data_IF_444897054158
#
_entry.id   IF_444897054158
#
_cell.length_a   1.000
_cell.length_b   1.000
_cell.length_c   1.000
_cell.angle_alpha   90.00
_cell.angle_beta   90.00
_cell.angle_gamma   90.00
#
_symmetry.space_group_name_H-M   'P 1'
#
loop_
_entity.id
_entity.type
_entity.pdbx_description
1 polymer ?
#
# COMPACT_ATOMS: atom_id res chain seq x y z
N UNK A 1 7.65 0.35 27.39
CA UNK A 1 5.40 0.75 28.28
C UNK A 1 4.37 1.15 27.20
N UNK A 2 3.53 0.04 26.52
CA UNK A 2 2.70 0.32 25.31
C UNK A 2 1.65 1.82 26.28
N UNK A 3 1.37 1.61 27.51
CA UNK A 3 0.21 2.60 27.85
C UNK A 3 1.25 3.69 27.91
N UNK A 4 2.42 4.14 28.33
CA UNK A 4 3.13 5.43 27.84
C UNK A 4 3.21 6.23 26.84
N UNK A 5 3.55 4.86 25.79
CA UNK A 5 3.32 5.41 24.38
C UNK A 5 1.86 5.40 23.43
N UNK A 6 1.19 5.13 24.43
CA UNK A 6 -0.57 5.86 23.89
C UNK A 6 -0.96 7.25 24.55
N UNK A 7 0.03 7.26 25.69
CA UNK A 7 -0.16 8.65 26.42
C UNK A 7 0.61 9.83 25.89
N UNK A 8 1.56 9.44 24.90
CA UNK A 8 2.25 10.60 24.56
C UNK A 8 1.78 10.75 23.21
N UNK A 9 1.20 9.49 22.75
CA UNK A 9 -0.20 10.09 21.28
C UNK A 9 -1.01 11.24 21.26
N UNK A 10 -1.56 10.47 22.45
CA UNK A 10 -3.02 11.43 23.07
C UNK A 10 -2.66 12.33 23.72
N UNK A 11 -1.92 12.35 24.13
CA UNK A 11 -1.17 13.93 24.79
C UNK A 11 -0.89 15.11 23.73
N UNK A 12 -0.85 14.68 22.11
CA UNK A 12 -0.25 15.76 21.50
C UNK A 12 1.12 15.67 20.81
N UNK A 13 2.09 14.18 21.62
CA UNK A 13 3.52 14.57 20.96
C UNK A 13 3.61 13.86 19.46
N UNK A 14 2.93 13.38 18.89
CA UNK A 14 3.00 13.28 17.30
C UNK A 14 3.13 14.38 16.80
N UNK A 15 2.48 15.82 17.53
CA UNK A 15 2.73 16.85 16.04
C UNK A 15 4.33 17.62 16.19
N UNK A 16 4.36 18.15 17.57
CA UNK A 16 5.87 18.21 17.40
C UNK A 16 7.32 17.76 17.33
N UNK A 17 6.68 16.03 17.13
CA UNK A 17 7.93 14.97 16.91
C UNK A 17 7.96 15.14 14.89
N UNK A 18 6.92 15.26 14.51
CA UNK A 18 6.63 15.42 12.84
C UNK A 18 6.86 17.01 12.49
N UNK A 19 6.92 18.31 13.09
CA UNK A 19 8.08 19.21 13.00
C UNK A 19 9.48 19.15 13.00
N UNK A 20 10.01 18.26 13.97
CA UNK A 20 11.45 18.31 14.54
C UNK A 20 11.56 18.02 12.96
N UNK A 21 11.19 16.85 12.39
CA UNK A 21 11.87 16.53 10.95
C UNK A 21 11.95 17.45 9.86
N UNK A 22 11.73 18.67 10.27
CA UNK A 22 11.81 20.14 9.11
C UNK A 22 13.12 20.64 9.66
N UNK A 23 13.73 19.97 10.67
CA UNK A 23 15.03 20.68 11.20
C UNK A 23 15.93 20.50 10.16
N UNK A 24 16.85 21.72 10.55
CA UNK A 24 18.04 21.58 9.77
C UNK A 24 18.92 20.82 10.00
N UNK A 25 18.70 20.29 11.36
CA UNK A 25 20.11 19.71 12.36
C UNK A 25 19.74 18.15 12.16
N UNK A 26 20.68 17.69 11.22
CA UNK A 26 20.32 16.34 11.50
C UNK A 26 20.19 15.18 12.17
N UNK A 27 20.87 15.36 13.52
CA UNK A 27 20.38 14.83 14.60
C UNK A 27 19.42 14.62 15.57
N UNK A 28 18.58 16.18 15.47
CA UNK A 28 17.22 16.84 15.75
C UNK A 28 16.47 15.81 14.91
N UNK A 29 16.45 15.85 13.65
CA UNK A 29 15.74 14.74 12.35
C UNK A 29 15.94 13.52 12.73
N UNK A 30 17.02 12.84 13.52
CA UNK A 30 17.32 11.39 13.83
C UNK A 30 16.08 11.63 14.75
N UNK A 31 16.50 11.78 16.31
CA UNK A 31 15.77 12.04 17.15
C UNK A 31 14.39 11.87 16.96
N UNK A 32 14.10 12.77 16.35
CA UNK A 32 12.35 12.82 15.81
C UNK A 32 11.95 11.47 15.36
N UNK A 33 12.58 11.32 14.13
CA UNK A 33 12.53 9.48 13.29
C UNK A 33 12.27 8.77 14.64
N UNK A 34 13.50 8.57 15.06
CA UNK A 34 13.73 7.11 16.37
C UNK A 34 12.34 7.49 17.08
N UNK A 35 12.34 8.76 17.74
CA UNK A 35 10.82 8.36 18.57
C UNK A 35 9.39 8.12 17.45
N UNK A 36 9.26 8.53 16.65
CA UNK A 36 8.21 8.01 15.78
C UNK A 36 8.28 6.62 15.56
N UNK A 37 9.55 6.39 15.17
CA UNK A 37 9.58 4.69 14.96
C UNK A 37 9.16 3.92 16.62
N UNK A 38 9.34 4.34 17.74
CA UNK A 38 8.90 4.03 19.06
C UNK A 38 7.60 3.71 18.91
N UNK A 39 6.75 5.40 18.84
CA UNK A 39 5.55 5.46 18.48
C UNK A 39 4.58 4.51 17.89
N UNK A 40 5.19 4.40 16.72
CA UNK A 40 4.21 3.63 15.55
C UNK A 40 4.48 2.01 15.76
N UNK A 41 5.12 2.07 16.94
CA UNK A 41 5.25 0.27 17.64
C UNK A 41 3.84 -0.09 18.12
N UNK A 42 2.99 1.13 18.61
CA UNK A 42 2.17 0.38 19.59
C UNK A 42 1.11 0.81 18.37
N UNK A 43 0.41 0.09 18.19
CA UNK A 43 -1.03 -0.01 17.66
C UNK A 43 -2.42 0.80 17.58
N UNK A 44 -2.03 1.42 18.96
CA UNK A 44 -3.03 2.41 19.43
C UNK A 44 -2.83 3.41 18.93
N UNK A 45 -1.60 3.85 18.50
CA UNK A 45 -1.18 5.05 17.76
C UNK A 45 -1.05 5.39 16.15
N UNK A 46 -1.45 4.32 15.54
CA UNK A 46 -1.58 4.20 14.25
C UNK A 46 -2.55 5.57 13.61
N UNK A 47 -3.57 5.00 13.99
CA UNK A 47 -4.53 6.40 13.23
C UNK A 47 -4.57 7.73 13.70
N UNK A 48 -3.96 7.57 14.63
CA UNK A 48 -3.64 9.38 15.01
C UNK A 48 -2.32 9.69 14.08
N UNK A 49 -1.46 8.97 14.24
CA UNK A 49 -0.37 9.12 13.41
C UNK A 49 -0.75 9.32 11.83
N UNK A 50 -1.54 8.52 11.26
CA UNK A 50 -1.95 8.77 10.19
C UNK A 50 -2.93 10.23 9.86
N UNK A 51 -4.19 10.28 10.20
CA UNK A 51 -4.61 11.58 11.35
C UNK A 51 -4.32 12.90 11.06
N UNK A 52 -2.82 12.83 11.69
CA UNK A 52 -2.22 13.83 11.94
C UNK A 52 -1.27 14.57 10.69
N UNK A 53 -1.34 13.36 10.20
CA UNK A 53 -0.31 13.16 8.49
C UNK A 53 0.68 12.74 8.38
N UNK A 54 1.30 12.08 9.68
CA UNK A 54 2.45 11.49 9.85
C UNK A 54 3.01 10.80 9.03
N UNK A 55 2.09 10.14 8.09
CA UNK A 55 2.97 8.95 6.53
C UNK A 55 2.96 9.84 5.66
N UNK A 56 2.38 10.97 4.97
CA UNK A 56 2.97 12.19 4.38
C UNK A 56 3.89 13.17 4.91
N UNK A 57 4.25 13.23 6.09
CA UNK A 57 5.40 14.01 6.46
C UNK A 57 6.47 13.21 6.25
N UNK A 58 6.33 11.17 6.50
CA UNK A 58 7.66 10.80 6.47
C UNK A 58 8.14 10.40 5.11
N UNK A 59 6.86 10.40 3.91
CA UNK A 59 6.94 10.54 2.60
C UNK A 59 7.50 11.58 2.23
N UNK A 60 7.59 13.31 2.15
CA UNK A 60 7.57 14.14 1.55
C UNK A 60 8.65 14.75 2.33
N UNK A 61 9.27 14.33 3.34
CA UNK A 61 10.33 14.69 4.41
C UNK A 61 11.73 14.67 3.55
N UNK A 62 12.50 15.87 4.02
CA UNK A 62 13.60 16.39 3.29
C UNK A 62 14.95 15.44 4.48
N UNK A 63 15.44 14.84 4.34
CA UNK A 63 16.22 13.88 5.20
C UNK A 63 17.87 14.31 5.23
N UNK A 64 18.46 15.06 6.46
CA UNK A 64 20.05 15.14 6.04
C UNK A 64 20.66 14.03 6.09
N UNK A 65 20.76 13.31 6.94
CA UNK A 65 21.44 12.26 6.84
C UNK A 65 21.19 10.49 6.62
N UNK A 66 21.52 9.78 5.94
CA UNK A 66 21.00 8.36 5.68
C UNK A 66 20.14 7.82 6.92
N UNK A 67 21.02 7.50 8.12
CA UNK A 67 20.53 6.92 8.97
C UNK A 67 18.71 6.93 9.29
N UNK A 68 18.72 8.74 9.29
CA UNK A 68 17.32 8.94 9.62
C UNK A 68 16.40 8.64 8.35
N UNK A 69 16.50 8.78 6.75
CA UNK A 69 16.15 7.74 5.83
C UNK A 69 15.88 6.97 6.17
N UNK A 70 16.77 5.51 6.59
CA UNK A 70 16.54 3.95 6.77
C UNK A 70 15.57 4.30 8.23
N UNK A 71 15.93 5.06 9.14
CA UNK A 71 14.87 4.93 10.03
C UNK A 71 13.45 4.97 9.71
N UNK A 72 13.53 6.39 9.00
CA UNK A 72 11.79 6.55 8.27
C UNK A 72 11.25 5.70 7.43
N UNK A 73 12.12 4.86 6.79
CA UNK A 73 11.68 3.50 5.81
C UNK A 73 10.89 2.13 7.06
N UNK A 74 11.81 2.23 7.74
CA UNK A 74 11.22 1.23 8.86
C UNK A 74 10.01 1.71 9.57
N UNK A 75 9.57 2.82 9.72
CA UNK A 75 8.87 3.47 10.84
C UNK A 75 7.55 2.84 9.28
N UNK A 76 7.56 3.35 8.01
CA UNK A 76 6.30 3.20 7.34
C UNK A 76 6.21 1.97 6.89
N UNK A 77 7.37 0.41 6.92
CA UNK A 77 6.64 -0.31 7.10
C UNK A 77 6.69 -1.12 8.18
N UNK A 78 6.63 -0.67 9.51
CA UNK A 78 6.08 -0.80 10.83
C UNK A 78 4.58 -0.43 11.04
N UNK A 79 4.48 0.73 10.50
CA UNK A 79 2.48 1.03 9.89
C UNK A 79 2.19 0.29 9.18
N UNK A 80 2.36 -0.21 8.36
CA UNK A 80 2.08 -1.42 7.01
C UNK A 80 1.81 -1.99 8.30
N UNK A 81 2.49 -2.93 8.62
CA UNK A 81 2.32 -3.95 9.79
C UNK A 81 1.48 -4.14 10.35
N UNK A 82 1.00 -2.79 11.16
CA UNK A 82 -0.25 -2.70 11.90
C UNK A 82 -1.30 -2.45 11.27
N UNK A 83 -1.63 -1.81 9.96
CA UNK A 83 -2.89 -1.82 9.30
C UNK A 83 -3.70 -2.70 8.80
N UNK A 84 -4.73 -3.28 10.32
CA UNK A 84 -5.32 -4.45 10.01
C UNK A 84 -6.24 -4.57 10.83
N UNK A 85 -7.58 -5.76 10.66
CA UNK A 85 -8.50 -5.63 12.08
C UNK A 85 -9.24 -4.10 12.14
N UNK A 86 -8.87 -4.06 13.78
CA UNK A 86 -9.19 -2.98 14.28
C UNK A 86 -8.66 -1.46 14.22
N UNK A 87 -7.92 -1.28 13.65
CA UNK A 87 -6.81 -0.20 13.03
C UNK A 87 -7.45 0.06 11.96
N UNK A 88 -7.60 -0.93 10.79
CA UNK A 88 -8.00 -0.29 9.99
C UNK A 88 -9.57 -0.29 9.95
N UNK A 89 -10.17 -1.43 10.33
CA UNK A 89 -11.63 -0.68 10.15
C UNK A 89 -12.13 1.00 11.19
N UNK A 90 -11.13 1.18 11.94
CA UNK A 90 -11.26 2.45 12.45
C UNK A 90 -10.13 3.70 11.04
N UNK A 91 -9.62 3.16 10.46
CA UNK A 91 -9.30 4.44 9.38
C UNK A 91 -10.61 4.77 8.00
N UNK A 92 -10.99 3.10 7.57
CA UNK A 92 -11.90 3.09 7.23
C UNK A 92 -13.43 4.32 7.58
N UNK A 93 -13.56 3.51 9.42
CA UNK A 93 -14.53 4.98 9.90
C UNK A 93 -14.16 6.61 9.48
N UNK A 94 -13.31 6.64 9.83
CA UNK A 94 -12.28 8.35 9.63
C UNK A 94 -12.21 8.52 7.96
N UNK A 95 -12.32 7.57 7.32
CA UNK A 95 -12.64 8.07 5.53
C UNK A 95 -14.02 8.35 5.34
N UNK A 96 -15.04 7.84 6.14
CA UNK A 96 -16.48 8.47 6.26
C UNK A 96 -16.88 9.73 6.84
N UNK A 97 -16.26 9.59 7.93
CA UNK A 97 -17.18 11.08 8.91
C UNK A 97 -15.96 11.57 8.99
N UNK A 98 -15.12 12.60 8.65
CA UNK A 98 -13.89 12.80 9.05
C UNK A 98 -13.96 14.07 8.48
N UNK A 99 -13.44 15.17 8.75
CA UNK A 99 -13.03 16.05 7.64
C UNK A 99 -12.14 15.70 7.10
N UNK A 100 -12.35 17.02 5.47
CA UNK A 100 -11.96 16.50 4.08
C UNK A 100 -10.43 16.83 4.79
N UNK A 101 -9.75 17.39 5.62
CA UNK A 101 -8.55 17.13 5.31
C UNK A 101 -8.12 15.70 5.82
N UNK A 102 -8.54 15.31 6.78
CA UNK A 102 -8.26 13.85 7.58
C UNK A 102 -9.01 12.71 6.02
N UNK A 103 -9.78 12.56 5.98
CA UNK A 103 -10.30 11.67 4.40
C UNK A 103 -9.13 11.35 3.97
N UNK A 104 -8.77 13.19 3.44
CA UNK A 104 -7.51 12.80 2.17
C UNK A 104 -6.49 12.08 2.41
N UNK A 105 -5.66 12.42 3.48
CA UNK A 105 -4.57 11.67 4.78
C UNK A 105 -5.08 10.78 4.84
N UNK A 106 -5.93 10.17 5.21
CA UNK A 106 -6.18 8.69 5.75
C UNK A 106 -6.18 7.84 4.26
N UNK A 107 -6.88 8.76 3.19
CA UNK A 107 -6.74 7.60 2.24
C UNK A 107 -5.37 7.54 0.87
N UNK A 108 -5.05 8.85 1.33
CA UNK A 108 -3.37 8.54 0.44
C UNK A 108 -2.07 7.80 1.68
N UNK A 109 -2.59 7.58 2.69
CA UNK A 109 -1.74 6.70 3.87
C UNK A 109 -1.86 5.20 3.24
N UNK A 110 -3.26 4.98 3.21
CA UNK A 110 -3.81 3.60 2.58
C UNK A 110 -3.23 3.21 1.35
N UNK A 111 -3.31 4.24 0.48
CA UNK A 111 -3.14 3.61 -0.80
C UNK A 111 -1.34 3.41 -0.59
N UNK A 112 -0.80 3.94 -0.06
CA UNK A 112 0.85 3.55 0.32
C UNK A 112 1.08 2.47 1.02
N UNK A 113 0.27 2.09 1.90
CA UNK A 113 0.80 1.27 3.17
C UNK A 113 -0.29 -0.36 3.27
N UNK A 114 -1.58 -0.37 2.48
CA UNK A 114 -2.51 -1.13 2.92
C UNK A 114 -1.93 -2.41 2.08
N UNK A 115 -2.43 -3.06 2.70
CA UNK A 115 -1.24 -4.83 2.38
C UNK A 115 -2.84 -4.56 0.60
N UNK A 116 -1.56 -5.94 -0.18
CA UNK A 116 -2.71 -6.49 -0.87
C UNK A 116 -4.36 -6.94 -0.93
N UNK A 117 -4.14 -7.59 -0.07
CA UNK A 117 -5.82 -8.45 0.16
C UNK A 117 -7.09 -7.38 0.54
N UNK A 118 -6.44 -5.97 1.38
CA UNK A 118 -7.20 -5.33 1.89
C UNK A 118 -7.84 -3.93 0.77
N UNK A 119 -7.09 -3.97 -0.63
CA UNK A 119 -7.34 -2.70 -1.57
C UNK A 119 -8.79 -3.09 -1.51
N UNK A 120 -9.04 -3.61 -2.41
CA UNK A 120 -10.78 -3.90 -2.85
C UNK A 120 -11.56 -3.50 -1.22
N UNK A 121 -11.47 -3.92 -0.16
CA UNK A 121 -12.34 -3.27 0.71
C UNK A 121 -12.05 -1.88 0.43
N UNK A 122 -10.86 -1.37 0.72
CA UNK A 122 -10.69 0.52 1.11
C UNK A 122 -10.71 0.89 -0.02
N UNK A 123 -10.75 0.63 -1.09
CA UNK A 123 -10.50 1.40 -2.27
C UNK A 123 -11.97 1.27 -3.03
N UNK A 124 -12.80 0.25 -3.26
CA UNK A 124 -13.61 0.15 -3.89
C UNK A 124 -15.02 0.15 -2.93
N UNK A 125 -14.57 -0.63 -1.72
CA UNK A 125 -16.01 -1.12 -0.92
C UNK A 125 -15.81 0.42 -0.18
N UNK A 126 -14.62 0.44 0.45
CA UNK A 126 -14.88 1.73 1.28
C UNK A 126 -14.88 3.10 0.96
N UNK A 127 -14.61 3.70 -0.50
CA UNK A 127 -14.92 4.88 -0.57
C UNK A 127 -13.97 5.70 -0.97
N UNK A 128 -12.69 4.64 -0.93
CA UNK A 128 -10.79 5.27 -0.90
C UNK A 128 -10.77 5.82 -2.30
N UNK A 129 -11.18 5.38 -3.22
CA UNK A 129 -11.43 5.80 -4.90
C UNK A 129 -11.59 7.21 -5.01
N UNK A 130 -12.96 7.40 -4.27
CA UNK A 130 -13.45 8.19 -4.81
C UNK A 130 -12.67 9.72 -4.23
N UNK A 131 -12.61 9.30 -3.22
CA UNK A 131 -11.95 10.11 -2.28
C UNK A 131 -10.04 10.63 -3.30
N UNK A 132 -9.65 9.91 -3.69
CA UNK A 132 -8.11 9.72 -4.26
C UNK A 132 -8.34 10.23 -5.89
N UNK A 133 -10.01 10.28 -6.60
CA UNK A 133 -10.00 10.82 -8.26
C UNK A 133 -10.65 12.19 -8.04
N UNK A 134 -11.28 12.75 -6.65
CA UNK A 134 -11.14 14.28 -6.08
C UNK A 134 -10.23 14.66 -6.32
N UNK A 135 -8.88 14.09 -5.26
CA UNK A 135 -7.81 14.83 -4.96
C UNK A 135 -6.95 14.92 -6.65
N UNK A 136 -7.38 14.03 -7.29
CA UNK A 136 -6.60 13.89 -8.96
C UNK A 136 -7.32 15.70 -9.76
N UNK A 137 -8.67 15.64 -8.99
CA UNK A 137 -9.56 16.56 -10.17
C UNK A 137 -9.63 17.87 -9.34
N UNK A 138 -8.41 18.22 -8.14
CA UNK A 138 -8.42 19.16 -7.30
C UNK A 138 -7.63 20.36 -7.80
N UNK A 139 -7.63 21.69 -8.34
CA UNK A 139 -7.28 22.95 -8.55
C UNK A 139 -5.75 23.11 -7.80
N UNK A 140 -5.60 22.36 -6.70
CA UNK A 140 -4.22 22.74 -5.99
C UNK A 140 -2.99 21.45 -6.26
N UNK A 141 -2.03 21.86 -6.89
CA UNK A 141 -1.34 20.90 -7.62
C UNK A 141 -0.70 19.82 -6.58
N UNK A 142 -0.67 20.33 -5.60
CA UNK A 142 0.20 19.11 -4.56
C UNK A 142 -1.29 18.26 -4.10
N UNK A 143 -2.42 19.02 -4.00
CA UNK A 143 -3.34 17.34 -4.13
C UNK A 143 -3.61 17.01 -5.21
N UNK A 144 -3.09 17.56 -6.31
CA UNK A 144 -3.56 16.73 -7.49
C UNK A 144 -2.40 15.47 -7.96
N UNK A 145 -1.04 16.34 -7.52
CA UNK A 145 0.09 15.52 -7.59
C UNK A 145 -0.43 14.07 -6.70
N UNK A 146 -0.51 14.14 -5.44
CA UNK A 146 -0.43 13.60 -4.18
C UNK A 146 -1.64 11.94 -4.82
N UNK A 147 -2.98 12.77 -5.44
CA UNK A 147 -4.10 12.19 -6.08
C UNK A 147 -3.49 11.23 -7.33
N UNK A 148 -2.76 11.90 -8.17
CA UNK A 148 -2.14 10.99 -9.58
C UNK A 148 -1.46 9.97 -8.91
N UNK A 149 -0.07 10.42 -7.58
CA UNK A 149 0.76 8.97 -7.71
C UNK A 149 0.13 8.36 -6.53
N UNK A 150 -0.54 8.30 -5.58
CA UNK A 150 -1.40 7.67 -5.22
C UNK A 150 -2.07 6.55 -5.99
N UNK A 151 -3.25 6.70 -6.96
CA UNK A 151 -3.77 6.07 -7.79
C UNK A 151 -2.46 5.16 -9.07
N UNK A 152 -1.77 5.69 -9.42
CA UNK A 152 -0.52 5.27 -9.75
C UNK A 152 -0.42 4.01 -9.11
N UNK A 153 0.42 3.93 -7.61
CA UNK A 153 0.63 3.12 -7.06
C UNK A 153 -0.33 1.96 -7.03
N UNK A 154 -1.69 2.45 -6.32
CA UNK A 154 -2.58 1.21 -6.65
C UNK A 154 -2.51 0.31 -7.83
N UNK A 155 -2.92 1.20 -8.80
CA UNK A 155 -2.29 0.32 -10.54
C UNK A 155 -1.51 -0.68 -10.34
N UNK A 156 0.05 -0.48 -10.00
CA UNK A 156 1.07 -1.00 -9.54
C UNK A 156 0.64 -2.22 -9.00
N UNK A 157 0.10 -1.83 -8.05
CA UNK A 157 -0.40 -2.81 -6.87
C UNK A 157 -1.14 -4.18 -7.51
N UNK A 158 -2.07 -3.48 -8.33
CA UNK A 158 -3.46 -4.27 -8.60
C UNK A 158 -2.60 -5.71 -10.40
N UNK A 159 -1.70 -4.58 -10.64
CA UNK A 159 -0.67 -5.46 -11.79
C UNK A 159 -0.38 -6.46 -11.45
N UNK A 160 0.77 -6.08 -10.16
CA UNK A 160 1.60 -7.37 -9.49
C UNK A 160 0.72 -8.73 -8.98
N UNK A 161 -0.69 -8.63 -8.41
CA UNK A 161 -1.16 -9.80 -8.14
C UNK A 161 -1.96 -10.17 -9.75
N UNK A 162 -2.25 -9.41 -10.23
CA UNK A 162 -2.39 -9.99 -11.76
C UNK A 162 -1.63 -11.39 -12.66
N UNK A 163 -0.14 -10.88 -12.08
CA UNK A 163 0.63 -12.01 -12.67
C UNK A 163 0.72 -12.97 -12.14
N UNK A 164 0.54 -13.24 -11.17
CA UNK A 164 0.65 -14.51 -9.83
C UNK A 164 -0.27 -15.13 -10.15
N UNK A 165 -1.23 -14.91 -10.66
CA UNK A 165 -2.81 -15.72 -10.62
C UNK A 165 -2.64 -16.09 -12.55
N UNK A 166 -1.54 -15.72 -13.36
CA UNK A 166 -1.64 -16.23 -14.37
C UNK A 166 -1.47 -17.56 -14.44
N UNK A 167 -2.52 -18.58 -14.92
CA UNK A 167 -2.27 -20.13 -14.92
C UNK A 167 -0.96 -20.46 -16.01
N UNK A 168 0.23 -21.26 -15.46
CA UNK A 168 1.11 -21.55 -16.48
C UNK A 168 0.60 -22.03 -18.04
N UNK A 169 0.75 -21.50 -19.02
CA UNK A 169 0.85 -21.74 -20.54
C UNK A 169 0.43 -23.06 -20.59
N UNK A 170 -0.92 -23.84 -20.96
CA UNK A 170 -1.09 -25.13 -21.16
C UNK A 170 -0.07 -25.96 -21.61
N UNK A 171 0.50 -26.86 -21.81
CA UNK A 171 1.14 -27.49 -22.38
C UNK A 171 0.35 -27.63 -24.09
N UNK A 172 1.58 -26.91 -24.78
CA UNK A 172 1.27 -26.90 -25.98
C UNK A 172 1.29 -28.42 -26.69
N UNK A 173 -0.02 -28.42 -27.44
CA UNK A 173 -0.47 -29.99 -27.91
C UNK A 173 0.59 -30.55 -29.15
N UNK A 174 1.49 -30.51 -28.88
CA UNK A 174 2.44 -31.74 -29.54
C UNK A 174 2.00 -32.68 -30.43
N UNK A 175 1.66 -32.71 -31.22
CA UNK A 175 1.06 -33.10 -32.50
C UNK A 175 2.08 -34.76 -32.78
N UNK A 176 1.37 -35.72 -31.71
CA UNK A 176 2.39 -36.79 -32.63
C UNK A 176 1.43 -37.20 -33.44
N UNK A 177 2.35 -37.18 -34.94
CA UNK A 177 1.43 -37.87 -36.27
C UNK A 177 1.89 -38.88 -35.35
N UNK A 178 0.82 -40.23 -35.77
CA UNK A 178 0.87 -41.77 -35.92
C UNK A 178 0.71 -41.90 -37.31
N UNK A 179 1.93 -42.29 -38.09
CA UNK A 179 1.54 -42.64 -38.96
C UNK A 179 0.70 -44.27 -38.95
N UNK A 180 -0.30 -44.54 -39.87
CA UNK A 180 -0.44 -45.49 -39.57
C UNK A 180 -1.66 -45.75 -40.90
N UNK A 181 -0.90 -45.63 -42.05
CA UNK A 181 -1.64 -46.87 -43.25
C UNK A 181 -1.42 -48.49 -43.30
N UNK A 182 -2.12 -48.98 -43.77
CA UNK A 182 -3.57 -49.05 -44.22
C UNK A 182 -4.28 -50.56 -43.33
N UNK A 183 -5.40 -50.80 -43.42
CA UNK A 183 -5.64 -52.58 -43.45
C UNK A 183 -6.58 -52.67 -44.96
N UNK A 184 -6.06 -53.79 -45.25
CA UNK A 184 -6.59 -54.54 -46.30
C UNK A 184 -7.26 -54.55 -47.39
N UNK A 185 -7.75 -54.71 -48.37
CA UNK A 185 -8.53 -54.96 -49.50
C UNK A 185 -8.59 -56.44 -49.84
N UNK A 186 -8.87 -57.64 -49.40
CA UNK A 186 -9.03 -58.98 -50.21
C UNK A 186 -8.85 -58.33 -51.47
N UNK A 187 -8.39 -59.55 -53.13
CA UNK A 187 -9.29 -60.39 -53.81
C UNK A 187 -8.89 -61.27 -54.25
N UNK A 188 -9.11 -62.66 -54.03
CA UNK A 188 -8.44 -63.78 -54.61
C UNK A 188 -9.09 -63.77 -56.10
N UNK A 189 -7.64 -64.64 -56.62
CA UNK A 189 -7.97 -66.21 -57.57
C UNK A 189 -6.83 -65.97 -59.05
N UNK A 190 -5.90 -67.28 -58.72
CA UNK A 190 -5.86 -68.16 -59.41
C UNK A 190 -5.26 -67.94 -60.86
N UNK A 191 -4.37 -68.07 -61.36
CA UNK A 191 -3.78 -69.02 -62.10
C UNK A 191 -3.74 -69.12 -63.78
N UNK A 192 -3.42 -68.84 -64.51
CA UNK A 192 -2.81 -69.51 -65.29
C UNK A 192 -0.51 -69.50 -66.06
#
# INVERSE_FOLDING_TARGET
DMHNQAGIAHNGGLVPLLKLLDSKNGSLQHNAAFALYGLADNEDNVADFIRVGGVQKLQDGEFIVQATKDCVAKTLKRLEEKIHGRVLNHLLYLMRVAEKGVQRRVALALAHLCSPDDQRTIFIDGGGLELLLGLLGSTNPKQQLDGAVALFKLANKATTLSSVDAAPPSPTPQVRFKNGFLHTLSYDENVK
#
